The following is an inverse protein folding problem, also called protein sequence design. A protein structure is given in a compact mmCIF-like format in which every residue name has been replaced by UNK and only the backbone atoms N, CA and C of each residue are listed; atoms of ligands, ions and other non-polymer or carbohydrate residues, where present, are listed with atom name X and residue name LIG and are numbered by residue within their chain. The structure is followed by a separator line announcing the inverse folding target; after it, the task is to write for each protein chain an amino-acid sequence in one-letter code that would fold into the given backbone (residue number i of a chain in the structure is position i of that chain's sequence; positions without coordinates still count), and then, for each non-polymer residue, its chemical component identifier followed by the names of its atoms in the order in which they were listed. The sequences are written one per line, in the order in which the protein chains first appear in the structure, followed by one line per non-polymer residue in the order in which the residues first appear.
data_IF_508612762863
#
_entry.id   IF_508612762863
#
_cell.length_a   1.000
_cell.length_b   1.000
_cell.length_c   1.000
_cell.angle_alpha   90.00
_cell.angle_beta   90.00
_cell.angle_gamma   90.00
#
_symmetry.space_group_name_H-M   'P 1'
#
loop_
_entity.id
_entity.type
_entity.pdbx_description
1 polymer ?
#
# COMPACT_ATOMS: atom_id res chain seq x y z
N UNK A 1 -7.61 21.72 -6.43
CA UNK A 1 -6.80 21.01 -5.54
C UNK A 1 -5.75 20.54 -7.55
N UNK A 2 -4.81 20.26 -7.31
CA UNK A 2 -3.75 19.80 -8.97
C UNK A 2 -3.80 18.68 -9.20
N UNK A 3 -3.33 18.35 -10.30
CA UNK A 3 -3.11 16.99 -10.68
C UNK A 3 -1.80 16.46 -10.43
N UNK A 4 -0.95 17.56 -10.16
CA UNK A 4 0.12 17.24 -9.58
C UNK A 4 0.74 16.90 -8.45
N UNK A 5 -0.37 17.28 -7.23
CA UNK A 5 -0.08 17.39 -5.51
C UNK A 5 -1.53 17.45 -5.11
N UNK A 6 -1.49 16.19 -4.39
CA UNK A 6 -2.67 16.02 -2.96
C UNK A 6 -2.20 17.22 -1.84
N UNK A 7 -1.22 17.69 -1.29
CA UNK A 7 -0.56 18.84 -0.36
C UNK A 7 -2.23 19.69 -0.16
N UNK A 8 -2.01 19.81 0.90
CA UNK A 8 -2.94 20.87 1.34
C UNK A 8 -2.17 21.84 2.56
N UNK A 9 -3.13 22.68 2.89
CA UNK A 9 -2.86 23.58 4.19
C UNK A 9 -3.58 22.86 5.18
N UNK A 10 -3.20 23.21 6.74
CA UNK A 10 -4.14 22.84 7.93
C UNK A 10 -5.20 23.70 7.85
N UNK A 11 -5.36 24.91 7.20
CA UNK A 11 -6.33 25.52 7.24
C UNK A 11 -7.53 25.36 6.23
N UNK A 12 -7.49 24.67 5.57
CA UNK A 12 -8.19 23.55 4.44
C UNK A 12 -9.12 22.74 4.89
N UNK A 13 -8.61 21.74 6.01
CA UNK A 13 -9.35 21.06 6.79
C UNK A 13 -10.28 20.85 7.52
N UNK A 14 -11.28 19.83 7.03
CA UNK A 14 -12.50 19.61 7.35
C UNK A 14 -12.81 18.00 7.88
N UNK A 15 -13.40 18.44 9.00
CA UNK A 15 -13.92 17.04 9.81
C UNK A 15 -14.85 15.87 8.80
N UNK A 16 -14.14 14.96 8.79
CA UNK A 16 -14.64 13.95 7.85
C UNK A 16 -13.74 13.75 6.83
N UNK A 17 -12.56 14.64 6.54
CA UNK A 17 -11.43 14.00 5.53
C UNK A 17 -10.63 13.00 5.91
N UNK A 18 -10.64 12.26 4.24
CA UNK A 18 -9.60 11.36 4.92
C UNK A 18 -8.03 12.09 4.56
N UNK A 19 -7.03 12.29 5.47
CA UNK A 19 -6.17 12.59 5.08
C UNK A 19 -4.59 11.80 5.23
N UNK A 20 -3.40 11.83 4.34
CA UNK A 20 -2.31 10.83 4.56
C UNK A 20 -1.25 11.79 4.69
N UNK A 21 0.11 11.10 5.01
CA UNK A 21 1.14 11.23 5.29
C UNK A 21 2.09 10.56 4.70
N UNK A 22 3.03 10.72 3.68
CA UNK A 22 4.31 10.11 3.48
C UNK A 22 5.22 9.70 4.43
N UNK A 23 5.50 8.52 4.49
CA UNK A 23 6.22 8.17 5.50
C UNK A 23 7.81 7.24 4.84
N UNK A 24 7.38 6.79 3.76
CA UNK A 24 8.66 6.60 2.95
C UNK A 24 7.99 6.94 1.09
N UNK A 25 9.12 6.34 0.54
CA UNK A 25 8.71 6.78 -0.93
C UNK A 25 7.47 5.50 -1.32
N UNK A 26 7.01 4.29 -0.46
CA UNK A 26 6.20 3.51 -0.64
C UNK A 26 5.12 3.08 0.40
N UNK A 27 5.09 4.00 1.41
CA UNK A 27 4.33 3.73 2.31
C UNK A 27 3.96 5.28 2.84
N UNK A 28 2.33 5.46 2.64
CA UNK A 28 1.76 6.49 3.62
C UNK A 28 0.71 6.28 5.00
N UNK A 29 0.94 6.85 5.53
CA UNK A 29 -0.55 6.75 6.70
C UNK A 29 -1.46 7.34 6.68
N UNK A 30 -2.39 6.56 6.84
CA UNK A 30 -3.77 6.98 6.39
C UNK A 30 -4.54 7.70 7.86
N UNK A 31 -5.47 8.15 8.25
CA UNK A 31 -6.12 8.24 8.58
C UNK A 31 -7.70 9.36 8.44
N UNK A 32 -8.43 9.79 8.95
CA UNK A 32 -9.54 10.63 9.69
C UNK A 32 -9.39 11.81 10.42
N UNK A 33 -9.79 12.86 9.83
CA UNK A 33 -9.59 13.90 10.54
C UNK A 33 -10.68 14.11 10.92
N UNK A 34 -11.07 14.36 12.36
CA UNK A 34 -12.28 14.41 13.10
C UNK A 34 -12.34 15.53 14.17
N UNK A 35 -12.18 16.76 13.27
CA UNK A 35 -12.50 17.80 14.14
C UNK A 35 -11.03 18.65 14.98
N UNK A 36 -11.34 19.79 15.57
CA UNK A 36 -10.27 19.95 16.74
C UNK A 36 -8.64 19.62 16.47
N UNK A 37 -8.10 19.75 15.49
CA UNK A 37 -6.85 19.21 15.68
C UNK A 37 -6.28 17.28 16.05
N UNK A 38 -7.59 16.95 16.01
CA UNK A 38 -7.62 15.26 16.09
C UNK A 38 -7.87 14.20 14.69
N UNK A 39 -7.54 13.30 15.11
CA UNK A 39 -6.81 12.58 13.72
C UNK A 39 -7.40 10.92 14.34
N UNK A 40 -9.02 10.33 14.17
CA UNK A 40 -8.67 8.64 14.34
C UNK A 40 -7.82 8.19 13.16
N UNK A 41 -6.77 6.44 13.24
CA UNK A 41 -6.11 6.30 12.52
C UNK A 41 -6.16 4.82 13.07
N UNK A 42 -5.44 3.59 12.22
CA UNK A 42 -5.68 2.32 12.27
C UNK A 42 -3.86 2.01 12.24
N UNK A 43 -3.89 1.81 13.77
CA UNK A 43 -2.20 1.12 13.76
C UNK A 43 -2.04 -0.05 14.15
N UNK A 44 -0.47 -0.52 14.51
CA UNK A 44 -0.17 -1.49 14.83
C UNK A 44 0.34 -1.53 15.77
N UNK A 45 0.61 -2.18 16.89
CA UNK A 45 0.95 -2.18 18.15
C UNK A 45 2.77 -2.08 18.26
N UNK A 46 3.31 -1.12 18.59
CA UNK A 46 4.43 -0.90 18.79
C UNK A 46 5.46 -1.61 19.88
N UNK A 47 6.16 -2.42 19.68
CA UNK A 47 7.03 -2.84 20.18
C UNK A 47 6.55 -4.40 20.04
N UNK A 48 5.87 -5.13 18.84
CA UNK A 48 6.54 -6.73 18.33
C UNK A 48 7.29 -5.76 17.36
N UNK A 49 8.39 -6.02 17.85
CA UNK A 49 9.86 -6.65 16.80
C UNK A 49 9.07 -8.34 16.64
N UNK A 50 8.78 -8.13 15.38
CA UNK A 50 9.17 -9.55 14.45
C UNK A 50 10.92 -10.10 14.70
N UNK A 51 11.98 -9.15 15.10
CA UNK A 51 12.89 -9.44 15.76
C UNK A 51 13.85 -9.58 14.23
N UNK A 52 13.12 -9.56 12.78
CA UNK A 52 13.63 -9.74 11.64
C UNK A 52 14.70 -8.82 10.98
N UNK A 53 14.48 -7.61 11.41
CA UNK A 53 14.96 -6.89 10.69
C UNK A 53 14.70 -5.96 9.39
N UNK A 54 12.92 -6.43 9.15
CA UNK A 54 13.15 -6.57 7.60
C UNK A 54 12.47 -5.23 7.00
N UNK A 55 11.83 -4.98 5.76
CA UNK A 55 11.57 -3.98 5.71
C UNK A 55 10.00 -4.18 6.04
N UNK A 56 9.56 -4.93 6.36
CA UNK A 56 8.40 -4.77 6.97
C UNK A 56 8.31 -4.47 8.80
N UNK A 57 9.63 -4.41 9.23
CA UNK A 57 9.63 -3.81 10.47
C UNK A 57 9.95 -2.54 11.07
N UNK A 58 10.45 -1.76 9.44
CA UNK A 58 10.68 -0.57 9.37
C UNK A 58 8.87 0.41 9.27
N UNK A 59 7.93 -0.53 8.12
CA UNK A 59 6.62 -0.02 7.97
C UNK A 59 5.83 0.07 9.23
N UNK A 60 6.46 -0.64 10.13
CA UNK A 60 5.84 -0.96 11.69
C UNK A 60 6.03 0.73 12.18
N UNK A 61 7.33 0.70 12.63
CA UNK A 61 7.55 2.14 13.16
C UNK A 61 7.04 2.96 12.77
N UNK A 62 7.33 3.26 11.29
CA UNK A 62 6.21 4.29 10.54
C UNK A 62 4.99 4.78 10.54
N UNK A 63 3.60 3.61 11.30
CA UNK A 63 2.35 4.06 11.59
C UNK A 63 2.27 4.37 12.80
N UNK A 64 3.78 4.28 14.07
CA UNK A 64 3.39 4.71 15.33
C UNK A 64 3.48 6.18 15.38
N UNK A 65 2.51 6.63 16.09
CA UNK A 65 2.45 8.47 16.24
C UNK A 65 3.65 8.68 16.98
N UNK A 66 4.58 9.51 16.57
CA UNK A 66 5.32 10.31 16.88
C UNK A 66 5.64 11.75 16.62
N UNK A 67 5.84 12.27 18.17
CA UNK A 67 6.38 13.58 18.61
C UNK A 67 7.86 13.87 18.17
N UNK A 68 7.79 14.79 17.89
CA UNK A 68 9.26 14.94 16.82
C UNK A 68 10.32 15.11 18.44
N UNK A 69 10.86 14.17 19.11
CA UNK A 69 11.83 14.53 20.02
C UNK A 69 11.67 13.12 21.03
N UNK A 70 12.31 13.23 22.18
CA UNK A 70 12.43 12.16 23.26
C UNK A 70 10.70 12.18 24.44
N UNK A 71 10.27 13.40 23.96
CA UNK A 71 9.60 13.74 25.39
C UNK A 71 7.63 13.18 24.50
N UNK A 72 6.94 12.92 25.23
CA UNK A 72 6.02 12.15 25.06
C UNK A 72 5.37 13.37 24.83
N UNK A 73 4.05 13.79 23.84
CA UNK A 73 3.40 14.99 23.02
C UNK A 73 2.32 15.12 24.61
N UNK A 74 2.20 16.40 24.99
CA UNK A 74 1.37 17.08 25.66
C UNK A 74 0.00 16.55 25.13
N UNK A 75 -0.71 16.50 24.32
CA UNK A 75 -1.99 16.30 24.01
C UNK A 75 -2.33 15.16 23.30
N UNK A 76 -1.51 14.08 23.53
CA UNK A 76 -1.49 12.18 23.25
C UNK A 76 -0.70 11.41 24.42
N UNK A 77 0.10 12.44 25.07
CA UNK A 77 0.51 11.44 26.19
C UNK A 77 1.54 10.39 25.25
N UNK A 78 2.06 9.05 26.10
CA UNK A 78 2.81 8.25 25.38
C UNK A 78 1.75 7.09 24.30
N UNK A 79 2.22 6.96 23.30
CA UNK A 79 1.06 6.61 22.27
C UNK A 79 1.76 5.11 21.69
N UNK A 80 3.10 4.74 22.34
CA UNK A 80 3.70 3.52 21.65
C UNK A 80 2.95 2.15 21.70
N UNK A 81 2.31 2.34 23.12
CA UNK A 81 1.72 1.07 23.30
C UNK A 81 0.39 0.86 22.75
N UNK A 82 -0.28 1.44 21.72
CA UNK A 82 -1.67 1.10 21.40
C UNK A 82 -1.40 0.59 19.98
N UNK A 83 -2.94 -0.30 20.04
CA UNK A 83 -2.86 -0.87 18.50
C UNK A 83 -4.36 -0.97 18.51
N UNK A 84 -4.79 -1.01 16.79
CA UNK A 84 -6.04 -0.77 16.45
C UNK A 84 -6.47 0.29 16.35
N UNK A 85 -7.85 0.92 16.64
CA UNK A 85 -8.03 2.28 16.08
C UNK A 85 -7.73 3.32 17.40
N UNK A 86 -7.36 4.34 16.88
CA UNK A 86 -6.35 5.20 17.97
C UNK A 86 -6.90 6.59 17.53
N UNK A 87 -7.07 7.03 18.54
CA UNK A 87 -7.04 8.92 18.15
C UNK A 87 -5.39 9.76 18.65
N UNK A 88 -5.21 10.29 17.99
CA UNK A 88 -4.10 11.48 17.70
C UNK A 88 -3.87 12.58 17.48
N UNK A 89 -3.25 13.80 18.18
CA UNK A 89 -3.20 15.23 17.54
C UNK A 89 -2.61 14.97 15.93
N UNK A 90 -2.98 16.35 15.15
CA UNK A 90 -2.80 16.70 13.61
C UNK A 90 -0.97 16.13 14.05
N UNK A 91 -0.50 16.27 14.62
CA UNK A 91 1.20 16.24 14.35
C UNK A 91 1.68 15.51 14.89
N UNK A 92 1.36 14.17 15.75
CA UNK A 92 1.81 13.53 15.90
C UNK A 92 1.26 12.06 14.91
N UNK A 93 -0.10 12.70 14.17
CA UNK A 93 -0.23 11.66 13.18
C UNK A 93 0.58 12.39 11.48
N UNK A 94 1.13 13.20 12.11
CA UNK A 94 2.32 13.88 10.93
C UNK A 94 3.44 13.33 10.62
N UNK A 95 4.00 13.22 12.13
CA UNK A 95 5.00 12.67 12.74
C UNK A 95 6.44 13.17 12.27
N UNK A 96 6.16 14.64 11.72
CA UNK A 96 7.27 15.64 10.87
C UNK A 96 7.20 15.70 9.10
N UNK A 97 6.01 15.08 8.61
CA UNK A 97 5.75 14.65 7.24
C UNK A 97 4.55 15.93 7.29
N UNK A 98 4.32 15.77 5.51
CA UNK A 98 3.07 16.85 4.92
C UNK A 98 1.75 16.44 4.82
N UNK A 99 1.16 17.03 5.22
CA UNK A 99 -0.25 16.73 5.21
C UNK A 99 -1.16 16.84 3.36
N UNK A 100 -1.35 15.20 3.24
CA UNK A 100 -2.15 15.10 1.93
C UNK A 100 -3.79 15.28 2.12
N UNK A 101 -4.28 15.51 0.97
CA UNK A 101 -5.69 14.95 1.16
C UNK A 101 -6.00 13.30 0.46
N UNK A 102 -6.75 12.59 0.38
CA UNK A 102 -6.85 11.49 -0.24
C UNK A 102 -8.15 11.54 -1.10
N UNK A 103 -8.03 11.59 -2.50
CA UNK A 103 -9.56 12.00 -3.21
C UNK A 103 -10.24 11.15 -3.74
N UNK A 104 -11.54 11.08 -4.03
CA UNK A 104 -12.71 10.43 -3.88
C UNK A 104 -13.14 10.65 -5.62
N UNK A 105 -14.03 9.67 -6.01
CA UNK A 105 -14.41 10.48 -7.35
C UNK A 105 -13.51 11.08 -8.40
N UNK A 106 -12.43 9.78 -8.28
CA UNK A 106 -11.44 10.19 -9.84
C UNK A 106 -11.94 9.31 -10.77
N UNK A 107 -11.72 10.01 -11.70
CA UNK A 107 -12.06 9.23 -13.17
C UNK A 107 -10.55 8.22 -13.02
N UNK A 108 -10.58 7.07 -13.86
CA UNK A 108 -9.44 6.05 -14.18
C UNK A 108 -8.45 6.23 -14.62
N UNK A 109 -8.67 7.57 -15.89
CA UNK A 109 -7.41 8.24 -16.01
C UNK A 109 -6.45 8.80 -15.22
N UNK A 110 -7.09 9.54 -14.16
CA UNK A 110 -6.50 10.40 -12.97
C UNK A 110 -5.97 9.20 -12.30
N UNK A 111 -6.90 8.39 -11.58
CA UNK A 111 -5.89 6.66 -10.97
C UNK A 111 -4.75 6.63 -11.63
N UNK A 112 -4.89 6.15 -13.49
CA UNK A 112 -3.83 5.67 -13.16
C UNK A 112 -2.57 6.73 -13.56
N UNK A 113 -2.74 7.74 -13.63
CA UNK A 113 -1.82 8.96 -14.40
C UNK A 113 -1.22 9.00 -12.55
N UNK A 114 -1.74 8.72 -11.78
CA UNK A 114 -1.15 8.99 -10.07
C UNK A 114 -0.52 8.36 -9.72
N UNK A 115 1.26 7.98 -10.06
CA UNK A 115 1.87 6.65 -9.96
C UNK A 115 1.89 6.27 -8.45
N UNK A 116 1.57 6.73 -7.58
CA UNK A 116 1.80 6.22 -6.53
C UNK A 116 0.41 5.61 -6.06
N UNK A 117 -0.18 4.78 -5.27
CA UNK A 117 -0.70 4.10 -4.52
C UNK A 117 -1.04 4.80 -3.34
N UNK A 118 -2.02 4.92 -2.30
CA UNK A 118 -2.87 5.47 -1.69
C UNK A 118 -2.77 6.93 -1.26
N UNK A 119 -3.59 7.52 -2.69
CA UNK A 119 -3.70 8.84 -3.10
C UNK A 119 -5.01 9.08 -3.50
N UNK A 120 -5.85 8.27 -3.98
CA UNK A 120 -7.13 8.49 -4.72
C UNK A 120 -7.79 7.33 -4.96
N UNK A 121 -8.97 7.20 -4.98
CA UNK A 121 -10.17 6.06 -5.53
C UNK A 121 -11.26 6.56 -6.40
N UNK A 122 -11.72 5.68 -7.40
CA UNK A 122 -12.70 6.35 -8.52
C UNK A 122 -14.12 5.86 -7.35
N UNK A 123 -14.36 5.42 -5.95
CA UNK A 123 -15.30 5.57 -5.31
C UNK A 123 -15.65 6.55 -4.42
N UNK A 124 -16.92 6.54 -4.15
CA UNK A 124 -17.67 7.89 -4.08
C UNK A 124 -17.68 8.28 -2.59
N UNK A 125 -17.53 9.65 -1.87
CA UNK A 125 -17.45 9.21 -0.23
C UNK A 125 -18.46 9.86 -0.10
N UNK A 126 -19.19 8.58 1.36
CA UNK A 126 -20.17 9.23 1.99
C UNK A 126 -20.09 10.90 2.64
N UNK A 127 -21.35 11.19 3.24
CA UNK A 127 -21.03 12.63 3.72
C UNK A 127 -20.32 12.72 5.21
N UNK A 128 -19.69 13.73 5.46
CA UNK A 128 -18.67 14.00 6.40
C UNK A 128 -19.25 13.45 7.52
N UNK A 129 -20.72 13.75 7.98
CA UNK A 129 -21.15 13.10 9.36
C UNK A 129 -21.45 11.71 9.15
N UNK A 130 -21.01 11.04 8.32
CA UNK A 130 -21.28 9.51 8.80
C UNK A 130 -19.92 9.06 8.26
N UNK A 131 -19.03 9.61 7.65
CA UNK A 131 -17.49 9.01 7.98
C UNK A 131 -17.33 9.70 9.26
N UNK A 132 -17.43 10.63 10.15
CA UNK A 132 -17.24 11.03 11.69
C UNK A 132 -17.77 9.82 12.17
N UNK A 133 -19.06 10.00 12.44
CA UNK A 133 -19.68 8.77 12.56
C UNK A 133 -18.99 7.61 13.30
N UNK A 134 -18.62 6.56 11.93
CA UNK A 134 -17.73 5.96 11.63
C UNK A 134 -16.41 5.68 12.49
N UNK A 135 -16.12 6.59 12.34
CA UNK A 135 -14.27 6.81 12.94
C UNK A 135 -14.39 6.77 14.13
N UNK A 136 -15.37 7.49 14.80
CA UNK A 136 -15.74 7.61 16.55
C UNK A 136 -15.98 6.40 16.93
N UNK A 137 -16.83 5.60 16.12
CA UNK A 137 -17.56 4.28 16.16
C UNK A 137 -16.44 2.88 16.76
N UNK A 138 -15.70 3.30 15.23
CA UNK A 138 -14.78 2.03 15.39
C UNK A 138 -13.83 2.78 16.52
N UNK A 139 -13.23 3.59 17.04
CA UNK A 139 -12.34 4.19 18.23
C UNK A 139 -13.26 3.53 19.43
N UNK A 140 -14.25 3.65 19.69
CA UNK A 140 -14.90 3.13 20.90
C UNK A 140 -15.41 1.91 21.17
N UNK A 141 -14.99 1.15 20.43
CA UNK A 141 -15.17 -0.59 20.26
C UNK A 141 -14.13 -1.23 20.08
N UNK A 142 -12.78 -0.37 19.30
CA UNK A 142 -12.06 -1.06 18.86
C UNK A 142 -12.18 -1.77 17.95
N UNK A 143 -13.15 -1.60 17.43
CA UNK A 143 -14.17 -2.74 15.91
C UNK A 143 -13.53 -2.93 14.75
N UNK A 144 -12.21 -2.60 14.03
CA UNK A 144 -11.83 -2.83 13.10
C UNK A 144 -11.24 -4.23 12.81
N UNK A 145 -10.98 -4.93 13.93
CA UNK A 145 -10.29 -6.35 13.69
C UNK A 145 -9.15 -5.87 14.08
N UNK A 146 -8.00 -7.30 13.34
CA UNK A 146 -6.55 -6.68 13.59
C UNK A 146 -5.85 -6.49 12.47
N UNK A 147 -4.61 -5.67 13.27
CA UNK A 147 -3.91 -4.98 11.68
C UNK A 147 -2.71 -5.81 10.92
N UNK A 148 -3.19 -5.93 9.59
CA UNK A 148 -2.42 -6.17 8.69
C UNK A 148 -1.87 -5.61 7.41
N UNK A 149 -0.58 -5.52 7.68
CA UNK A 149 0.31 -4.93 6.85
C UNK A 149 -0.12 -4.67 4.82
N UNK A 150 -0.48 -5.65 4.67
CA UNK A 150 -0.58 -5.54 3.05
C UNK A 150 -2.41 -5.68 3.07
N UNK A 151 -2.71 -6.18 3.82
CA UNK A 151 -4.88 -6.33 3.60
C UNK A 151 -5.05 -5.29 4.69
N UNK A 152 -6.01 -5.73 5.88
CA UNK A 152 -6.85 -4.73 6.71
C UNK A 152 -5.51 -3.89 7.45
N UNK A 153 -5.10 -2.29 6.90
CA UNK A 153 -4.38 -1.14 7.38
C UNK A 153 -5.11 -0.38 7.16
N UNK A 154 -4.29 0.91 7.38
CA UNK A 154 -4.67 2.75 7.98
C UNK A 154 -5.71 2.74 6.52
N UNK A 155 -4.78 2.48 5.44
CA UNK A 155 -5.88 2.61 3.96
C UNK A 155 -7.19 2.11 4.06
N UNK A 156 -7.54 0.86 4.60
CA UNK A 156 -8.70 0.23 4.26
C UNK A 156 -9.69 0.93 5.64
N UNK A 157 -9.12 1.01 6.50
CA UNK A 157 -10.34 1.80 7.89
C UNK A 157 -10.38 3.04 6.85
N UNK A 158 -9.48 3.68 6.45
CA UNK A 158 -10.07 4.87 5.96
C UNK A 158 -10.77 5.41 5.02
N UNK A 159 -10.24 3.93 4.06
CA UNK A 159 -11.69 4.06 3.29
C UNK A 159 -12.97 3.71 3.23
N UNK A 160 -13.43 2.48 4.13
CA UNK A 160 -13.99 1.83 4.81
C UNK A 160 -15.10 3.12 6.03
N UNK A 161 -14.55 3.94 6.39
CA UNK A 161 -15.03 5.57 7.27
C UNK A 161 -15.37 6.22 6.11
N UNK A 162 -14.64 6.48 5.35
CA UNK A 162 -15.13 7.01 3.77
C UNK A 162 -16.54 6.52 2.83
N UNK A 163 -16.90 5.48 3.03
CA UNK A 163 -17.37 4.50 1.73
C UNK A 163 -18.84 3.82 2.45
N UNK A 164 -17.90 3.06 3.62
CA UNK A 164 -18.98 2.01 4.61
C UNK A 164 -18.24 0.60 3.56
N UNK A 165 -17.31 0.57 2.65
CA UNK A 165 -17.39 -0.56 1.56
C UNK A 165 -16.31 -0.88 2.26
N UNK A 166 -16.41 -2.79 2.68
CA UNK A 166 -15.38 -3.57 3.07
C UNK A 166 -15.46 -4.30 2.28
N UNK A 167 -13.79 -4.53 1.94
CA UNK A 167 -13.25 -5.76 1.01
C UNK A 167 -13.30 -6.99 1.18
N UNK A 168 -14.26 -7.88 1.27
CA UNK A 168 -14.39 -9.33 1.63
C UNK A 168 -13.30 -10.43 0.71
N UNK A 169 -11.87 -10.49 1.17
CA UNK A 169 -11.15 -11.05 0.05
C UNK A 169 -11.25 -12.63 0.64
N UNK A 170 -11.80 -13.31 -0.33
CA UNK A 170 -11.78 -15.01 -0.35
C UNK A 170 -10.62 -15.44 -0.85
N UNK A 171 -9.69 -14.73 -1.65
CA UNK A 171 -8.22 -14.86 -2.21
C UNK A 171 -6.94 -14.10 -1.36
N UNK A 172 -6.59 -14.62 -0.51
CA UNK A 172 -5.45 -13.54 0.40
C UNK A 172 -4.45 -13.14 -0.91
N UNK A 173 -4.44 -12.33 -2.05
CA UNK A 173 -3.61 -11.53 -2.37
C UNK A 173 -4.05 -10.23 -2.47
N UNK A 174 -3.09 -9.23 -1.19
CA UNK A 174 -2.99 -7.61 -1.35
C UNK A 174 -3.89 -7.03 -1.91
N UNK A 175 -5.08 -6.98 -1.27
CA UNK A 175 -6.24 -5.39 -1.26
C UNK A 175 -5.83 -4.23 -1.43
N UNK A 176 -4.69 -3.66 -0.72
CA UNK A 176 -4.13 -2.39 -0.43
C UNK A 176 -4.13 -1.94 -1.60
N UNK A 177 -4.04 -0.44 -2.03
CA UNK A 177 -3.44 -0.37 -3.17
C UNK A 177 -2.17 0.24 -3.23
N UNK A 178 -1.33 0.13 -2.01
CA UNK A 178 0.39 0.43 -1.81
C UNK A 178 0.81 -1.17 -2.15
N UNK A 179 0.43 -1.63 -1.91
CA UNK A 179 0.77 -3.29 -2.21
C UNK A 179 1.31 -3.47 -3.96
N UNK A 180 0.62 -2.84 -4.57
CA UNK A 180 0.59 -3.09 -6.16
C UNK A 180 1.73 -1.86 -6.44
N UNK A 181 2.04 -0.65 -5.82
CA UNK A 181 3.21 -0.01 -6.12
C UNK A 181 5.05 -1.17 -5.58
N UNK A 182 4.44 -1.40 -4.62
CA UNK A 182 5.88 -2.24 -4.66
C UNK A 182 6.17 -3.40 -5.19
N UNK A 183 5.17 -3.66 -6.22
CA UNK A 183 5.41 -4.55 -7.53
C UNK A 183 6.30 -4.28 -8.35
N UNK A 184 5.64 -3.09 -9.12
CA UNK A 184 6.18 -2.10 -9.45
C UNK A 184 8.09 -1.38 -9.46
N UNK A 185 8.23 -1.31 -8.49
CA UNK A 185 9.34 -1.13 -7.80
C UNK A 185 10.47 -2.56 -8.02
N UNK A 186 9.80 -3.15 -7.09
CA UNK A 186 11.04 -4.49 -6.99
C UNK A 186 11.21 -5.62 -8.25
N UNK A 187 10.19 -4.99 -9.56
CA UNK A 187 10.46 -5.78 -10.54
C UNK A 187 12.03 -4.92 -11.12
N UNK A 188 12.35 -4.04 -10.82
CA UNK A 188 13.65 -3.24 -11.26
C UNK A 188 14.74 -3.80 -10.81
N UNK A 189 14.68 -3.85 -9.23
CA UNK A 189 15.92 -4.06 -8.64
C UNK A 189 16.00 -6.23 -8.25
N UNK A 190 15.62 -6.83 -8.53
CA UNK A 190 15.34 -8.67 -8.78
C UNK A 190 16.23 -8.62 -10.32
N UNK A 191 16.10 -7.55 -11.30
CA UNK A 191 16.30 -7.45 -12.31
C UNK A 191 17.95 -7.44 -12.40
N UNK A 192 18.33 -6.27 -11.83
CA UNK A 192 19.82 -5.79 -11.49
C UNK A 192 20.82 -7.60 -11.21
N UNK A 193 20.46 -8.02 -10.33
CA UNK A 193 20.93 -9.33 -9.68
C UNK A 193 20.62 -10.80 -10.57
N UNK A 194 19.97 -10.71 -11.61
CA UNK A 194 19.67 -11.74 -12.55
C UNK A 194 20.99 -11.55 -13.77
N UNK A 195 21.02 -10.08 -13.95
CA UNK A 195 21.87 -9.96 -15.45
C UNK A 195 23.62 -9.84 -15.05
N UNK A 196 23.50 -9.79 -13.81
CA UNK A 196 24.75 -9.51 -13.08
C UNK A 196 25.84 -10.45 -12.91
N UNK A 197 25.04 -11.99 -13.42
CA UNK A 197 25.69 -13.13 -13.57
C UNK A 197 26.40 -14.23 -12.42
N UNK A 198 25.68 -13.67 -10.90
CA UNK A 198 26.09 -14.30 -9.59
C UNK A 198 25.16 -15.79 -9.97
N UNK A 199 25.10 -16.37 -11.12
CA UNK A 199 24.38 -17.30 -11.70
C UNK A 199 25.01 -18.61 -12.89
N UNK A 200 25.99 -19.39 -11.66
CA UNK A 200 27.12 -20.93 -12.48
C UNK A 200 26.38 -20.66 -13.64
N UNK A 201 26.92 -20.52 -15.00
CA UNK A 201 26.44 -21.36 -16.41
C UNK A 201 27.65 -22.36 -16.91
N UNK A 202 27.62 -23.50 -16.33
CA UNK A 202 28.52 -24.36 -17.07
C UNK A 202 28.60 -24.42 -18.39
N UNK A 203 29.70 -24.61 -19.18
CA UNK A 203 30.29 -24.58 -20.56
C UNK A 203 29.59 -25.48 -21.46
N UNK A 204 29.78 -24.90 -22.61
CA UNK A 204 30.44 -25.81 -23.71
C UNK A 204 30.50 -24.75 -25.00
N UNK A 205 31.61 -24.65 -25.25
CA UNK A 205 32.63 -23.96 -26.67
C UNK A 205 32.85 -25.31 -28.23
N UNK A 206 32.22 -24.85 -29.04
CA UNK A 206 32.36 -25.21 -30.13
C UNK A 206 32.72 -24.32 -30.78
N UNK A 207 33.86 -24.90 -31.51
CA UNK A 207 35.47 -24.01 -32.04
C UNK A 207 34.86 -23.56 -33.59
N UNK A 208 34.45 -23.14 -34.15
CA UNK A 208 35.10 -22.94 -35.61
C UNK A 208 35.88 -20.99 -36.13
N UNK A 209 37.16 -21.27 -37.17
CA UNK A 209 38.04 -20.77 -37.22
C UNK A 209 37.31 -19.34 -38.13
N UNK A 210 36.96 -18.53 -38.23
CA UNK A 210 37.07 -17.76 -39.43
C UNK A 210 37.74 -16.43 -39.20
N UNK A 211 38.55 -15.63 -40.22
CA UNK A 211 39.08 -14.47 -40.75
C UNK A 211 39.07 -13.53 -40.30
N UNK A 212 39.90 -12.72 -39.31
CA UNK A 212 40.07 -11.37 -38.72
C UNK A 212 38.98 -10.40 -39.54
N UNK A 213 39.07 -10.45 -40.32
CA UNK A 213 38.17 -9.23 -41.30
C UNK A 213 36.97 -9.12 -40.96
N UNK A 214 36.13 -10.49 -40.90
CA UNK A 214 34.65 -10.43 -40.94
C UNK A 214 34.70 -10.45 -39.28
N UNK A 215 35.40 -10.71 -38.66
CA UNK A 215 35.16 -10.65 -37.00
C UNK A 215 34.40 -9.09 -36.72
N UNK A 216 35.39 -8.03 -37.26
CA UNK A 216 35.12 -6.91 -36.86
C UNK A 216 33.61 -5.77 -37.04
N UNK A 217 33.38 -6.21 -38.33
CA UNK A 217 32.16 -6.22 -38.83
C UNK A 217 31.04 -6.75 -38.18
N UNK A 218 31.17 -8.01 -38.25
CA UNK A 218 30.18 -8.95 -37.52
C UNK A 218 29.90 -8.80 -35.91
N UNK A 219 31.52 -8.23 -35.54
CA UNK A 219 31.02 -8.43 -33.57
C UNK A 219 30.48 -6.88 -33.61
N UNK A 220 30.71 -6.06 -34.35
CA UNK A 220 30.40 -4.45 -34.20
C UNK A 220 28.66 -4.83 -34.77
N UNK A 221 28.03 -5.30 -35.42
CA UNK A 221 26.60 -5.56 -35.53
C UNK A 221 26.05 -6.33 -34.71
N UNK A 222 26.59 -7.41 -34.31
CA UNK A 222 26.23 -8.46 -33.34
C UNK A 222 26.18 -7.27 -31.50
N UNK A 223 27.27 -6.90 -31.37
CA UNK A 223 27.16 -5.95 -30.46
C UNK A 223 25.80 -4.96 -29.89
N UNK A 224 25.98 -4.07 -31.48
CA UNK A 224 24.89 -3.07 -31.73
C UNK A 224 23.16 -3.74 -31.76
N UNK A 225 22.95 -4.98 -32.81
CA UNK A 225 21.95 -5.87 -32.39
C UNK A 225 21.70 -6.63 -30.67
N UNK A 226 22.70 -6.85 -30.09
CA UNK A 226 22.38 -7.55 -28.93
C UNK A 226 22.08 -6.41 -28.04
N UNK A 227 23.34 -5.22 -27.94
CA UNK A 227 22.29 -3.66 -27.51
C UNK A 227 20.84 -3.47 -27.80
N UNK A 228 20.50 -3.01 -28.73
CA UNK A 228 19.62 -2.82 -29.66
C UNK A 228 18.43 -3.82 -29.22
N UNK A 229 18.78 -5.29 -29.13
CA UNK A 229 18.02 -6.54 -28.06
C UNK A 229 17.58 -6.25 -26.88
N UNK A 230 18.58 -6.10 -26.22
CA UNK A 230 18.43 -5.49 -24.65
C UNK A 230 17.88 -4.38 -24.19
N UNK A 231 17.82 -3.39 -24.95
CA UNK A 231 17.17 -2.17 -24.94
C UNK A 231 15.86 -2.38 -25.20
N UNK A 232 15.50 -2.77 -26.25
CA UNK A 232 14.35 -2.85 -26.97
C UNK A 232 13.78 -4.21 -25.63
N UNK A 233 14.16 -5.25 -25.31
CA UNK A 233 13.75 -6.03 -24.72
C UNK A 233 13.28 -5.58 -23.47
N UNK A 234 14.13 -4.27 -22.33
CA UNK A 234 14.29 -3.67 -21.30
C UNK A 234 12.82 -3.25 -21.25
N UNK A 235 12.95 -2.21 -22.53
CA UNK A 235 11.69 -1.36 -22.31
C UNK A 235 10.29 -1.66 -22.99
N UNK A 236 10.47 -3.44 -23.55
CA UNK A 236 9.44 -3.79 -23.61
C UNK A 236 9.16 -4.66 -22.07
N UNK A 237 9.58 -4.96 -21.39
CA UNK A 237 9.12 -5.46 -20.52
C UNK A 237 8.93 -4.38 -19.20
N UNK A 238 9.58 -3.07 -19.19
CA UNK A 238 9.41 -2.30 -18.26
C UNK A 238 7.63 -1.57 -18.53
N UNK A 239 7.54 -1.72 -20.10
CA UNK A 239 6.36 -0.97 -20.04
C UNK A 239 4.91 -2.78 -19.64
N UNK A 240 5.49 -3.37 -20.16
CA UNK A 240 4.68 -4.96 -20.08
C UNK A 240 4.26 -4.73 -18.39
N UNK A 241 5.69 -4.89 -17.47
CA UNK A 241 5.01 -4.68 -16.18
C UNK A 241 4.59 -3.45 -15.08
N UNK A 242 4.48 -2.41 -15.79
CA UNK A 242 3.75 -1.01 -15.48
C UNK A 242 2.58 -1.08 -16.28
N UNK A 243 2.33 -1.85 -17.62
CA UNK A 243 0.93 -2.19 -17.52
C UNK A 243 -0.03 -3.02 -17.21
N UNK A 244 0.46 -4.11 -16.61
CA UNK A 244 0.27 -4.76 -15.14
C UNK A 244 -0.45 -4.06 -14.21
N UNK A 245 0.79 -3.14 -13.69
CA UNK A 245 0.31 -1.87 -12.46
C UNK A 245 -0.80 -1.50 -13.13
N UNK A 246 -0.96 -0.77 -14.18
CA UNK A 246 -2.63 -0.22 -14.29
C UNK A 246 -3.03 -0.49 -14.38
N UNK A 247 -3.48 -1.83 -14.40
CA UNK A 247 -4.36 -2.67 -15.10
C UNK A 247 -4.95 -3.19 -13.32
N UNK A 248 -4.02 -3.69 -12.84
CA UNK A 248 -3.79 -3.83 -11.34
C UNK A 248 -4.67 -2.81 -10.85
N UNK A 249 -4.09 -1.76 -10.55
CA UNK A 249 -4.33 -0.76 -10.18
C UNK A 249 -6.02 -0.25 -10.27
N UNK A 250 -6.48 0.02 -11.46
CA UNK A 250 -7.56 -0.53 -11.65
C UNK A 250 -8.51 -1.20 -10.73
N UNK A 251 -8.35 -2.62 -11.35
CA UNK A 251 -9.19 -3.66 -10.86
C UNK A 251 -9.39 -3.43 -9.85
N UNK A 252 -8.43 -3.65 -8.59
CA UNK A 252 -8.25 -3.34 -7.42
C UNK A 252 -8.65 -2.51 -6.82
N UNK A 253 -8.98 -1.15 -7.31
CA UNK A 253 -9.87 -0.28 -7.16
C UNK A 253 -11.05 -0.46 -6.27
N UNK A 254 -11.00 -0.02 -4.65
CA UNK A 254 -12.39 0.48 -4.01
C UNK A 254 -13.89 0.10 -4.75
N UNK A 255 -13.79 1.39 -5.93
CA UNK A 255 -14.93 2.01 -6.61
C UNK A 255 -14.59 0.73 -8.12
N UNK A 256 -14.33 -0.08 -8.18
CA UNK A 256 -14.02 -1.05 -9.32
C UNK A 256 -14.48 -2.29 -9.14
N UNK A 257 -13.69 -3.09 -7.77
CA UNK A 257 -13.89 -4.30 -7.42
C UNK A 257 -15.37 -5.12 -7.62
N UNK A 258 -15.68 -6.12 -7.29
CA UNK A 258 -17.28 -6.75 -7.36
C UNK A 258 -17.25 -7.21 -6.27
N UNK A 259 -16.01 -7.28 -5.09
CA UNK A 259 -15.80 -7.83 -4.06
C UNK A 259 -16.00 -7.28 -3.00
N UNK A 260 -16.20 -6.39 -2.89
CA UNK A 260 -17.00 -5.24 -1.57
C UNK A 260 -18.35 -5.12 -1.93
N UNK A 261 -18.67 -5.00 -0.45
CA UNK A 261 -19.93 -4.84 0.13
C UNK A 261 -19.86 -3.31 1.02
N UNK A 262 -21.13 -2.60 0.88
CA UNK A 262 -21.43 -1.55 2.01
C UNK A 262 -21.69 -2.27 3.12
N UNK A 263 -21.29 -2.02 4.03
CA UNK A 263 -21.79 -2.68 5.38
C UNK A 263 -21.63 -1.77 6.70
N UNK A 264 -22.87 -1.77 7.60
CA UNK A 264 -23.00 -0.38 8.24
C UNK A 264 -21.75 -0.91 9.64
N UNK A 265 -21.70 0.41 10.08
CA UNK A 265 -20.68 0.42 11.16
C UNK A 265 -20.54 -0.47 12.52
N UNK A 266 -22.48 -0.27 12.84
CA UNK A 266 -23.08 -1.43 13.92
C UNK A 266 -23.14 -2.95 13.58
N UNK A 267 -22.49 -3.20 12.71
CA UNK A 267 -22.80 -4.69 12.21
C UNK A 267 -21.30 -5.21 11.62
N UNK A 268 -20.33 -4.32 11.49
CA UNK A 268 -18.82 -4.55 11.26
C UNK A 268 -18.36 -5.55 12.18
N UNK A 269 -18.43 -5.28 13.27
CA UNK A 269 -17.19 -6.42 14.47
C UNK A 269 -18.06 -7.69 14.05
N UNK A 270 -19.80 -7.94 14.29
CA UNK A 270 -19.99 -9.06 14.29
C UNK A 270 -19.75 -9.82 13.13
N UNK A 271 -19.48 -9.32 12.03
CA UNK A 271 -19.07 -9.41 10.13
C UNK A 271 -17.11 -10.22 10.26
N UNK A 272 -16.84 -9.36 11.11
CA UNK A 272 -15.37 -9.67 11.20
C UNK A 272 -15.10 -10.85 11.44
N UNK A 273 -15.74 -11.41 12.90
CA UNK A 273 -15.82 -11.96 13.79
C UNK A 273 -16.15 -13.16 12.94
N UNK A 274 -17.13 -13.23 12.34
CA UNK A 274 -17.33 -14.61 11.35
C UNK A 274 -16.77 -15.04 10.73
N UNK A 275 -16.42 -14.03 9.76
CA UNK A 275 -15.13 -13.95 8.65
C UNK A 275 -13.65 -14.31 9.20
N UNK A 276 -13.75 -14.24 10.16
CA UNK A 276 -12.16 -14.93 11.42
C UNK A 276 -12.80 -16.75 11.42
N UNK A 277 -13.82 -16.43 11.90
CA UNK A 277 -13.98 -17.71 12.42
C UNK A 277 -14.12 -19.18 11.18
N UNK A 278 -14.70 -18.53 9.82
CA UNK A 278 -14.93 -19.05 8.81
C UNK A 278 -13.10 -19.73 8.17
N UNK A 279 -12.48 -18.49 8.43
CA UNK A 279 -11.00 -18.91 7.47
C UNK A 279 -9.92 -19.88 8.96
N UNK A 280 -10.01 -19.70 10.13
CA UNK A 280 -9.66 -20.47 10.89
C UNK A 280 -10.27 -21.87 10.58
N UNK A 281 -11.54 -22.06 10.05
CA UNK A 281 -12.24 -23.32 9.26
C UNK A 281 -11.62 -23.84 8.34
N UNK A 282 -11.01 -22.95 7.33
CA UNK A 282 -10.78 -23.72 6.12
C UNK A 282 -9.31 -24.01 6.57
N UNK A 283 -8.09 -23.51 7.25
CA UNK A 283 -6.70 -23.62 7.28
C UNK A 283 -7.02 -24.65 7.71
N UNK A 284 -8.14 -25.07 9.24
CA UNK A 284 -7.77 -26.68 9.59
C UNK A 284 -8.45 -27.77 9.16
N UNK A 285 -8.77 -27.44 7.87
CA UNK A 285 -9.66 -28.39 6.73
C UNK A 285 -8.80 -29.33 6.18
N UNK A 286 -8.00 -27.85 6.21
CA UNK A 286 -6.56 -27.92 4.79
C UNK A 286 -6.11 -28.46 5.46
N UNK A 287 -4.71 -28.52 6.94
CA UNK A 287 -3.84 -28.97 7.59
C UNK A 287 -4.46 -30.86 7.71
N UNK A 288 -5.33 -30.88 7.84
CA UNK A 288 -6.18 -31.72 7.80
C UNK A 288 -5.86 -33.41 6.91
N UNK A 289 -5.61 -32.46 5.72
CA UNK A 289 -5.70 -33.55 4.19
C UNK A 289 -4.31 -33.20 4.11
N UNK A 290 -3.38 -32.90 4.60
CA UNK A 290 -1.73 -32.71 4.32
C UNK A 290 -1.20 -33.88 5.22
N UNK A 291 -1.70 -35.36 6.05
CA UNK A 291 -1.47 -35.57 6.83
C UNK A 291 -1.89 -37.29 6.33
#
# INVERSE_FOLDING_TARGET
MGLFSNKISRDELKAGDHIYSWRSYIYSHHGIYVGDGKVIHFTRRGGLEIGTGTYLDKIIQFSVPRHGGDNPCPNCGDQSILDGVISSCLDCFLAGGSLYLFQYDVSKAILVAKQRGGTCTTATSDPPEEVVHRARYLLSGNGFGEYHLLDNNCEDFAIYCKTGLLVFSVTKSGSSSQVNSVCAAGGLASLTLRFLGVGRAAGQAASLAVSPAMVVSAATRAVTTTFGLVTTGFAAMAVAEYSKYCIGRVAYDVGVRKDVRKVPVEELAALLAVLEGSLDNLDSTNSDKNK
#
